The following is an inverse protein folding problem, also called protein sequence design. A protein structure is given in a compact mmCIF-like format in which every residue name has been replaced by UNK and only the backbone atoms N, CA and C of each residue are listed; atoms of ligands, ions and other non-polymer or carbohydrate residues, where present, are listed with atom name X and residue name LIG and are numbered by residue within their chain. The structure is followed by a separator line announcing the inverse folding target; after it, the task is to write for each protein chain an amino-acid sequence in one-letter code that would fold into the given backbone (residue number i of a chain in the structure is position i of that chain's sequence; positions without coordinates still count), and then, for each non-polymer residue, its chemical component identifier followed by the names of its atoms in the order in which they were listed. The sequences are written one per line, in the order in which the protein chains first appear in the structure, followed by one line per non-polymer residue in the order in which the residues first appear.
data_IF_645098770772
#
_entry.id   IF_645098770772
#
_cell.length_a   1.000
_cell.length_b   1.000
_cell.length_c   1.000
_cell.angle_alpha   90.00
_cell.angle_beta   90.00
_cell.angle_gamma   90.00
#
_symmetry.space_group_name_H-M   'P 1'
#
loop_
_entity.id
_entity.type
_entity.pdbx_description
1 polymer ?
#
# COMPACT_ATOMS: atom_id res chain seq x y z
N UNK A 1 28.12 -9.04 -23.10
CA UNK A 1 28.35 -9.39 -24.36
C UNK A 1 28.89 -8.04 -24.97
N UNK A 2 29.91 -8.34 -26.51
CA UNK A 2 30.15 -7.06 -27.20
C UNK A 2 29.08 -6.33 -27.78
N UNK A 3 29.06 -5.10 -28.27
CA UNK A 3 27.47 -4.72 -28.86
C UNK A 3 27.90 -5.44 -30.24
N UNK A 4 29.51 -5.50 -30.69
CA UNK A 4 29.49 -6.02 -32.24
C UNK A 4 28.34 -7.33 -32.62
N UNK A 5 28.62 -8.46 -31.21
CA UNK A 5 28.09 -9.71 -31.34
C UNK A 5 26.44 -9.79 -30.85
N UNK A 6 26.06 -8.68 -30.57
CA UNK A 6 24.52 -8.34 -29.84
C UNK A 6 24.02 -7.78 -31.21
N UNK A 7 22.68 -9.01 -31.63
CA UNK A 7 21.88 -8.39 -32.78
C UNK A 7 20.23 -8.66 -32.16
N UNK A 8 19.77 -7.76 -32.84
CA UNK A 8 18.07 -7.70 -31.76
C UNK A 8 17.61 -9.03 -32.61
N UNK A 9 16.35 -9.30 -31.90
CA UNK A 9 15.68 -10.21 -32.64
C UNK A 9 15.08 -10.33 -33.88
N UNK A 10 15.06 -11.33 -35.31
CA UNK A 10 14.52 -11.38 -36.22
C UNK A 10 12.91 -10.03 -36.10
N UNK A 11 12.95 -9.72 -37.44
CA UNK A 11 11.38 -8.59 -36.72
C UNK A 11 10.43 -9.25 -38.82
N UNK A 12 9.66 -9.20 -38.55
CA UNK A 12 8.93 -9.52 -39.84
C UNK A 12 9.26 -8.29 -41.05
N UNK A 13 9.50 -8.47 -42.22
CA UNK A 13 9.69 -8.05 -43.44
C UNK A 13 9.18 -6.42 -43.93
N UNK A 14 7.91 -6.04 -42.98
CA UNK A 14 6.87 -5.09 -43.09
C UNK A 14 7.49 -4.26 -41.75
N UNK A 15 8.43 -4.53 -41.17
CA UNK A 15 8.93 -3.94 -39.87
C UNK A 15 10.52 -3.59 -39.83
N UNK A 16 10.74 -2.47 -39.36
CA UNK A 16 11.74 -1.83 -39.17
C UNK A 16 12.27 -1.42 -37.22
N UNK A 17 13.65 -1.93 -37.15
CA UNK A 17 13.85 -1.33 -35.91
C UNK A 17 14.53 0.62 -36.40
N UNK A 18 14.10 1.03 -35.36
CA UNK A 18 14.74 2.75 -35.37
C UNK A 18 15.38 3.02 -33.67
N UNK A 19 16.42 4.02 -33.84
CA UNK A 19 16.87 4.05 -32.66
C UNK A 19 16.21 5.50 -32.18
N UNK A 20 15.38 5.70 -31.15
CA UNK A 20 15.46 6.71 -30.71
C UNK A 20 16.27 8.03 -30.42
N UNK A 21 17.72 7.69 -30.92
CA UNK A 21 18.91 8.83 -31.28
C UNK A 21 19.70 8.44 -32.02
N UNK A 22 19.01 8.58 -34.00
CA UNK A 22 19.58 8.03 -34.71
C UNK A 22 21.10 7.92 -34.94
N UNK A 23 21.30 9.64 -34.73
CA UNK A 23 22.37 10.47 -35.06
C UNK A 23 23.57 10.13 -33.76
N UNK A 24 23.52 9.28 -32.78
CA UNK A 24 24.12 8.84 -31.86
C UNK A 24 24.32 7.11 -32.30
N UNK A 25 23.17 6.40 -32.39
CA UNK A 25 23.40 5.12 -32.45
C UNK A 25 22.31 4.82 -33.91
N UNK A 26 22.59 4.02 -34.40
CA UNK A 26 22.33 3.44 -35.68
C UNK A 26 21.86 1.62 -35.54
N UNK A 27 20.66 1.19 -36.08
CA UNK A 27 21.17 0.13 -36.14
C UNK A 27 21.12 -0.68 -37.39
N UNK A 28 21.70 -1.78 -37.88
CA UNK A 28 22.32 -2.68 -39.36
C UNK A 28 20.83 -2.83 -39.84
N UNK A 29 20.13 -2.24 -40.92
CA UNK A 29 18.91 -3.46 -41.51
C UNK A 29 19.00 -4.38 -41.80
N UNK A 30 20.25 -4.75 -42.35
CA UNK A 30 20.58 -6.41 -42.67
C UNK A 30 20.31 -7.31 -41.30
N UNK A 31 21.42 -7.12 -40.33
CA UNK A 31 21.38 -8.13 -39.13
C UNK A 31 20.85 -7.80 -37.97
N UNK A 32 20.19 -6.30 -37.83
CA UNK A 32 19.82 -5.70 -36.47
C UNK A 32 20.85 -5.61 -35.87
N UNK A 33 22.28 -5.57 -35.90
CA UNK A 33 23.17 -5.13 -35.51
C UNK A 33 23.41 -3.60 -34.10
N UNK A 34 23.75 -3.22 -33.58
CA UNK A 34 23.51 -1.96 -33.03
C UNK A 34 24.97 -1.01 -32.97
N UNK A 35 25.19 0.10 -33.48
CA UNK A 35 26.07 0.54 -34.47
C UNK A 35 26.04 2.20 -33.93
N UNK A 36 27.17 2.00 -32.87
CA UNK A 36 27.75 3.36 -32.32
C UNK A 36 28.35 4.47 -33.71
N UNK A 37 27.74 6.02 -33.34
CA UNK A 37 28.20 6.71 -34.60
C UNK A 37 28.80 7.48 -34.12
N UNK A 38 29.06 8.35 -32.86
CA UNK A 38 29.81 9.25 -31.98
C UNK A 38 30.23 8.37 -31.17
N UNK A 39 31.37 9.49 -30.95
CA UNK A 39 32.37 9.08 -29.70
C UNK A 39 31.65 10.08 -28.52
N UNK A 40 31.25 10.75 -28.65
CA UNK A 40 30.76 11.87 -27.12
C UNK A 40 29.82 11.02 -26.15
N UNK A 41 29.72 9.33 -26.51
CA UNK A 41 28.88 8.67 -26.07
C UNK A 41 29.95 8.10 -24.87
N UNK A 42 30.76 8.15 -25.14
CA UNK A 42 32.35 7.31 -24.56
C UNK A 42 32.44 7.94 -23.50
N UNK A 43 32.41 9.43 -23.42
CA UNK A 43 32.48 10.21 -22.34
C UNK A 43 31.90 10.07 -20.79
N UNK A 44 30.69 9.47 -20.59
CA UNK A 44 29.94 9.01 -19.43
C UNK A 44 30.10 7.08 -19.34
N UNK A 45 30.23 7.02 -18.51
CA UNK A 45 30.33 5.19 -17.99
C UNK A 45 29.03 4.66 -18.63
N UNK A 46 27.72 5.14 -18.84
CA UNK A 46 26.55 4.16 -19.23
C UNK A 46 26.04 5.59 -20.47
N UNK A 47 25.14 5.07 -21.35
CA UNK A 47 24.18 5.72 -21.75
C UNK A 47 22.59 5.34 -22.21
N UNK A 48 21.80 5.66 -22.12
CA UNK A 48 20.34 4.71 -22.33
C UNK A 48 19.70 5.86 -23.08
N UNK A 49 18.88 5.19 -24.13
CA UNK A 49 18.17 5.11 -25.35
C UNK A 49 17.05 4.08 -25.44
N UNK A 50 16.21 4.48 -26.48
CA UNK A 50 15.40 3.50 -27.21
C UNK A 50 15.59 2.78 -28.46
N UNK A 51 15.22 1.61 -28.50
CA UNK A 51 14.88 0.93 -30.07
C UNK A 51 13.39 1.05 -30.51
N UNK A 52 12.96 1.46 -31.36
CA UNK A 52 11.71 0.80 -31.51
C UNK A 52 11.52 -0.09 -32.75
N UNK A 53 10.55 -0.41 -32.41
CA UNK A 53 10.02 -1.46 -33.69
C UNK A 53 9.03 -0.90 -33.88
N UNK A 54 8.63 -0.53 -35.57
CA UNK A 54 7.70 -0.23 -35.63
C UNK A 54 7.39 -0.81 -37.41
N UNK A 55 5.72 -1.27 -37.51
CA UNK A 55 5.33 -1.60 -38.79
C UNK A 55 5.00 -0.85 -39.76
N UNK A 56 5.11 -1.03 -41.59
CA UNK A 56 4.65 0.05 -41.75
C UNK A 56 3.37 -0.45 -42.51
N UNK A 57 2.47 -0.80 -41.33
CA UNK A 57 0.82 -0.77 -42.09
C UNK A 57 0.38 -0.27 -41.35
N UNK A 58 -1.05 0.70 -42.15
CA UNK A 58 -2.00 1.72 -42.09
C UNK A 58 -3.38 1.14 -41.06
N UNK A 59 -3.54 1.79 -39.82
CA UNK A 59 -2.06 2.59 -39.35
C UNK A 59 -1.42 1.74 -38.94
N UNK A 60 -0.24 2.23 -38.52
CA UNK A 60 1.19 2.06 -38.15
C UNK A 60 1.18 1.12 -36.15
N UNK A 61 1.52 0.34 -35.98
CA UNK A 61 2.20 -0.20 -35.13
C UNK A 61 3.39 -0.04 -34.38
N UNK A 62 3.71 0.17 -33.25
CA UNK A 62 5.31 0.80 -32.56
C UNK A 62 5.14 -0.03 -31.21
N UNK A 63 6.61 -0.42 -31.08
CA UNK A 63 6.72 -1.00 -29.49
C UNK A 63 8.44 -0.27 -29.49
N UNK A 64 8.80 -0.19 -28.13
CA UNK A 64 10.28 0.58 -28.02
C UNK A 64 10.20 -0.35 -26.64
N UNK A 65 11.70 -0.62 -26.21
CA UNK A 65 12.21 -1.18 -25.39
C UNK A 65 13.83 -0.14 -25.35
N UNK A 66 13.69 0.41 -23.70
CA UNK A 66 14.61 0.75 -23.06
C UNK A 66 15.95 0.02 -23.16
N UNK A 67 17.10 0.66 -23.63
CA UNK A 67 18.24 -0.37 -23.74
C UNK A 67 19.34 0.73 -23.22
N UNK A 68 20.43 -0.03 -21.83
CA UNK A 68 21.76 0.53 -21.59
C UNK A 68 22.77 0.23 -22.30
N UNK A 69 23.65 1.11 -22.64
CA UNK A 69 25.56 0.63 -23.18
C UNK A 69 26.31 1.33 -22.34
N UNK A 70 27.30 0.31 -21.61
CA UNK A 70 28.00 0.40 -20.75
C UNK A 70 29.33 0.86 -21.53
N UNK A 71 29.90 2.07 -21.43
CA UNK A 71 31.53 2.63 -22.06
C UNK A 71 32.90 1.68 -21.40
N UNK A 72 32.45 2.22 -20.13
CA UNK A 72 33.25 2.24 -18.69
C UNK A 72 33.62 1.04 -18.09
N UNK A 73 34.73 0.93 -17.38
CA UNK A 73 34.76 -0.20 -16.16
C UNK A 73 34.18 -0.05 -14.98
N UNK A 74 33.49 -1.11 -14.67
CA UNK A 74 33.24 -0.85 -13.45
C UNK A 74 33.50 -0.94 -12.59
N UNK A 75 33.20 0.20 -11.51
CA UNK A 75 34.73 0.51 -10.53
C UNK A 75 34.05 0.37 -9.40
N UNK A 76 32.82 0.41 -8.24
CA UNK A 76 32.27 0.20 -7.30
C UNK A 76 30.76 -0.61 -6.98
N UNK A 77 30.62 -1.10 -6.23
CA UNK A 77 29.57 -2.13 -6.09
C UNK A 77 28.16 -1.63 -5.95
N UNK A 78 27.28 -1.93 -5.87
CA UNK A 78 26.14 -1.41 -5.71
C UNK A 78 25.57 -1.43 -4.32
N UNK A 79 25.14 -0.09 -3.83
CA UNK A 79 25.33 0.40 -2.55
C UNK A 79 23.60 0.32 -2.09
N UNK A 80 23.12 -0.28 -0.97
CA UNK A 80 21.91 0.10 -0.43
C UNK A 80 21.51 1.56 0.13
N UNK A 81 20.09 1.97 -0.07
CA UNK A 81 19.51 2.95 0.18
C UNK A 81 18.12 2.81 1.54
N UNK A 82 18.90 2.50 2.55
CA UNK A 82 18.40 2.25 3.91
C UNK A 82 19.43 2.99 5.25
N UNK A 83 18.44 3.91 6.22
CA UNK A 83 18.81 4.03 7.24
C UNK A 83 19.49 3.18 8.18
N UNK A 84 18.51 1.65 8.49
CA UNK A 84 18.94 0.77 8.97
C UNK A 84 18.51 -0.62 8.63
N UNK A 85 19.67 -1.65 8.91
CA UNK A 85 19.16 -3.24 8.73
C UNK A 85 18.14 -3.94 9.06
N UNK A 86 17.41 -3.31 10.53
CA UNK A 86 16.35 -3.94 11.08
C UNK A 86 15.76 -2.62 10.42
N UNK A 87 14.33 -2.56 10.14
CA UNK A 87 12.97 -2.24 9.99
C UNK A 87 11.76 -2.77 10.74
N UNK A 88 10.78 -1.93 11.08
CA UNK A 88 9.67 -2.01 11.48
C UNK A 88 8.55 -2.09 10.65
N UNK A 89 7.92 -2.45 10.23
CA UNK A 89 6.63 -2.74 8.95
C UNK A 89 5.40 -3.10 9.39
N UNK A 90 4.61 -2.19 9.42
CA UNK A 90 2.76 -2.65 9.65
C UNK A 90 2.32 -3.17 8.44
N UNK A 91 1.45 -4.01 9.00
CA UNK A 91 1.06 -4.92 7.76
C UNK A 91 -0.60 -4.03 7.27
N UNK A 92 -0.20 -3.82 6.15
CA UNK A 92 -1.30 -3.17 5.00
C UNK A 92 -1.80 -4.52 4.80
N UNK A 93 -3.37 -4.31 4.42
CA UNK A 93 -4.32 -5.16 3.70
C UNK A 93 -4.01 -5.79 2.48
N UNK A 94 -2.08 -5.56 1.98
CA UNK A 94 -1.49 -6.12 0.81
C UNK A 94 -0.73 -6.70 0.89
N UNK A 95 0.11 -7.68 -0.16
CA UNK A 95 0.91 -8.83 0.49
C UNK A 95 2.25 -7.63 0.22
N UNK A 96 2.14 -6.51 -0.42
CA UNK A 96 3.35 -5.74 -0.21
C UNK A 96 3.83 -5.34 0.83
N UNK A 97 4.75 -5.61 1.27
CA UNK A 97 5.74 -5.49 2.71
C UNK A 97 6.38 -4.25 2.63
N UNK A 98 7.68 -4.12 1.68
CA UNK A 98 8.65 -3.00 1.64
C UNK A 98 8.74 -2.91 0.10
N UNK A 99 9.38 -1.68 0.38
CA UNK A 99 10.36 -1.34 -0.90
C UNK A 99 12.13 -1.37 -0.80
N UNK A 100 12.93 -2.28 -1.15
CA UNK A 100 14.34 -1.69 -1.01
C UNK A 100 14.25 -0.90 -2.67
N UNK A 101 15.31 0.05 -2.06
CA UNK A 101 16.35 1.15 -2.95
C UNK A 101 18.04 0.93 -2.72
N UNK A 102 18.22 0.29 -4.33
CA UNK A 102 19.94 0.48 -3.91
C UNK A 102 20.77 1.27 -5.26
N UNK A 103 21.43 1.81 -5.43
CA UNK A 103 22.15 2.65 -6.48
C UNK A 103 23.34 1.53 -7.04
N UNK A 104 23.58 2.35 -7.92
CA UNK A 104 25.16 1.72 -8.87
C UNK A 104 25.94 3.33 -8.65
N UNK A 105 27.09 2.86 -7.41
CA UNK A 105 27.67 4.41 -7.91
C UNK A 105 28.81 4.64 -8.82
N UNK A 106 28.95 3.95 -10.30
CA UNK A 106 29.46 4.67 -11.41
C UNK A 106 28.12 5.35 -12.54
N UNK A 107 26.82 5.26 -11.88
CA UNK A 107 25.74 6.00 -12.53
C UNK A 107 25.22 7.52 -11.69
N UNK A 108 25.28 7.97 -11.98
CA UNK A 108 24.37 9.56 -11.65
C UNK A 108 23.11 8.67 -10.33
N UNK A 109 23.01 9.47 -9.57
CA UNK A 109 21.68 9.09 -9.20
C UNK A 109 20.19 9.31 -9.25
N UNK A 110 20.56 10.52 -10.08
CA UNK A 110 19.23 11.20 -10.86
C UNK A 110 18.49 10.07 -11.61
N UNK A 111 19.61 9.94 -12.68
CA UNK A 111 19.00 8.67 -13.84
C UNK A 111 19.10 7.19 -12.92
N UNK A 112 18.83 7.12 -11.92
CA UNK A 112 18.34 5.60 -11.34
C UNK A 112 17.46 5.54 -10.81
N UNK A 113 16.64 6.67 -10.32
CA UNK A 113 15.19 7.30 -9.68
C UNK A 113 14.69 6.59 -11.04
N UNK A 114 13.30 5.73 -10.87
CA UNK A 114 12.79 5.25 -11.68
C UNK A 114 12.72 4.78 -12.84
N UNK A 115 14.41 4.79 -12.90
CA UNK A 115 14.89 4.27 -14.97
C UNK A 115 14.62 3.08 -15.18
N UNK A 116 13.98 2.97 -16.40
CA UNK A 116 14.28 1.68 -17.33
C UNK A 116 15.36 1.96 -18.10
N UNK A 117 15.95 1.71 -18.42
CA UNK A 117 16.70 -0.26 -17.63
C UNK A 117 16.61 -0.26 -15.99
N UNK A 118 16.94 -1.16 -15.27
CA UNK A 118 17.14 -1.00 -14.21
C UNK A 118 18.47 -1.04 -13.51
N UNK A 119 18.80 -0.28 -12.37
CA UNK A 119 20.55 0.19 -12.66
C UNK A 119 21.39 -1.65 -11.78
N UNK A 120 20.23 -2.11 -11.01
CA UNK A 120 20.65 -3.05 -9.72
C UNK A 120 19.61 -3.90 -9.74
N UNK A 121 20.12 -5.53 -9.90
CA UNK A 121 19.01 -7.01 -9.92
C UNK A 121 19.25 -7.33 -8.04
N UNK A 122 17.98 -7.45 -7.61
CA UNK A 122 17.56 -7.82 -6.60
C UNK A 122 17.68 -9.40 -6.30
N UNK A 123 18.12 -10.12 -5.24
CA UNK A 123 18.02 -11.15 -5.12
C UNK A 123 17.81 -11.56 -3.51
N UNK A 124 16.83 -12.48 -2.85
CA UNK A 124 16.82 -12.90 -1.87
C UNK A 124 17.18 -14.44 -1.46
N UNK A 125 18.36 -14.87 -0.35
CA UNK A 125 18.31 -16.48 -0.21
C UNK A 125 17.15 -16.92 -0.05
N UNK A 126 17.04 -18.10 -0.47
CA UNK A 126 15.13 -18.47 -0.38
C UNK A 126 14.79 -18.15 0.59
N UNK A 127 13.80 -17.38 0.71
CA UNK A 127 13.37 -17.31 2.08
C UNK A 127 11.67 -18.02 1.93
N UNK A 128 11.42 -18.45 2.88
CA UNK A 128 9.71 -19.06 2.90
C UNK A 128 8.72 -18.67 2.61
N UNK A 129 8.98 -16.90 3.42
CA UNK A 129 8.46 -16.34 4.28
C UNK A 129 7.97 -14.91 3.28
N UNK A 130 8.65 -14.32 2.29
CA UNK A 130 9.06 -13.36 1.01
C UNK A 130 9.45 -13.63 0.01
N UNK A 131 9.10 -13.12 -0.90
CA UNK A 131 9.77 -12.48 -2.23
C UNK A 131 10.22 -11.25 -2.82
N UNK A 132 10.86 -11.53 -3.48
CA UNK A 132 11.52 -9.82 -4.12
C UNK A 132 11.59 -9.87 -5.55
N UNK A 133 10.85 -9.06 -6.29
CA UNK A 133 10.55 -8.43 -7.54
C UNK A 133 12.10 -8.00 -8.44
N UNK A 134 13.09 -8.99 -8.50
CA UNK A 134 14.17 -8.83 -8.91
C UNK A 134 14.66 -7.17 -9.40
N UNK A 135 13.98 -6.54 -10.45
CA UNK A 135 14.08 -5.68 -11.01
C UNK A 135 13.50 -4.07 -10.17
N UNK A 136 12.78 -4.40 -9.19
CA UNK A 136 11.97 -3.16 -8.11
C UNK A 136 12.75 -2.79 -7.04
N UNK A 137 12.54 -4.07 -6.24
CA UNK A 137 13.62 -4.13 -5.14
C UNK A 137 12.05 -4.19 -4.00
N UNK A 138 10.79 -4.60 -4.61
CA UNK A 138 9.65 -4.68 -3.94
C UNK A 138 9.45 -6.26 -3.47
N UNK A 139 9.16 -5.89 -2.18
CA UNK A 139 9.37 -7.44 -1.26
C UNK A 139 7.91 -7.45 -1.01
N UNK A 140 7.26 -9.14 -1.06
CA UNK A 140 6.13 -9.21 -0.96
C UNK A 140 5.80 -10.12 0.54
N UNK A 141 5.25 -10.54 0.91
CA UNK A 141 4.49 -11.70 1.60
C UNK A 141 4.38 -12.78 1.34
N UNK A 142 4.60 -14.01 1.53
CA UNK A 142 4.13 -14.96 1.18
C UNK A 142 3.31 -15.96 2.14
N UNK A 143 3.52 -15.47 3.56
CA UNK A 143 2.78 -16.22 4.91
C UNK A 143 2.48 -14.63 5.39
N UNK A 144 1.37 -14.35 5.67
CA UNK A 144 0.79 -13.04 6.72
C UNK A 144 1.06 -13.45 8.58
N UNK A 145 1.04 -14.72 8.63
CA UNK A 145 1.07 -15.32 9.87
C UNK A 145 2.52 -14.84 10.60
N UNK A 146 3.58 -14.16 9.50
CA UNK A 146 4.81 -14.07 10.07
C UNK A 146 5.11 -12.49 10.53
N UNK A 147 6.07 -12.57 11.46
CA UNK A 147 6.01 -11.49 12.88
C UNK A 147 7.55 -10.76 12.79
N UNK A 148 8.32 -11.54 12.34
CA UNK A 148 9.82 -11.97 12.13
C UNK A 148 10.61 -12.28 10.79
N UNK A 149 10.61 -11.59 9.84
CA UNK A 149 11.65 -12.14 9.03
C UNK A 149 13.62 -11.49 8.62
N UNK A 150 14.04 -12.68 8.87
CA UNK A 150 15.42 -12.37 8.71
C UNK A 150 15.76 -13.02 7.03
N UNK A 151 16.57 -11.71 6.41
CA UNK A 151 17.43 -12.71 5.09
C UNK A 151 17.88 -11.93 4.70
N UNK A 152 18.87 -12.66 3.94
CA UNK A 152 20.18 -12.17 2.92
C UNK A 152 19.56 -11.40 1.77
N UNK A 153 19.60 -10.25 1.60
CA UNK A 153 19.64 -9.74 0.19
C UNK A 153 21.11 -9.83 -0.57
N UNK A 154 21.26 -10.12 -2.00
CA UNK A 154 22.24 -9.88 -2.85
C UNK A 154 21.50 -8.71 -3.75
N UNK A 155 22.65 -7.73 -4.01
CA UNK A 155 22.19 -6.91 -4.94
C UNK A 155 23.49 -6.61 -6.04
N UNK A 156 23.03 -6.78 -7.35
CA UNK A 156 24.15 -7.26 -8.20
C UNK A 156 24.22 -6.02 -9.16
N UNK A 157 24.68 -5.03 -9.48
CA UNK A 157 25.11 -4.40 -10.58
C UNK A 157 24.91 -4.72 -12.19
N UNK A 158 25.00 -4.08 -12.94
CA UNK A 158 25.11 -4.65 -14.31
C UNK A 158 26.34 -4.65 -14.93
N UNK A 159 27.74 -3.63 -14.29
CA UNK A 159 28.50 -2.87 -14.27
C UNK A 159 29.27 -3.99 -15.60
N UNK A 160 30.62 -3.88 -16.53
CA UNK A 160 31.22 -4.37 -17.21
C UNK A 160 32.70 -4.00 -16.75
N UNK A 161 33.99 -5.19 -17.02
CA UNK A 161 33.73 -6.35 -17.75
C UNK A 161 33.20 -7.34 -16.70
N UNK A 162 33.35 -7.21 -15.17
CA UNK A 162 32.81 -8.03 -14.07
C UNK A 162 31.57 -7.10 -13.62
N UNK A 163 30.71 -7.43 -13.25
CA UNK A 163 29.30 -7.37 -12.22
C UNK A 163 30.10 -7.58 -10.75
N UNK A 164 29.54 -6.12 -9.97
CA UNK A 164 29.58 -6.64 -8.67
C UNK A 164 27.95 -7.14 -7.80
N UNK A 165 28.62 -7.93 -6.67
CA UNK A 165 27.20 -8.37 -5.68
C UNK A 165 27.66 -7.63 -4.26
N UNK A 166 26.72 -6.85 -4.10
CA UNK A 166 26.74 -6.69 -2.36
C UNK A 166 25.60 -7.44 -1.57
N UNK A 167 26.39 -7.85 -0.46
CA UNK A 167 25.31 -8.72 0.59
C UNK A 167 25.16 -8.19 1.80
N UNK A 168 23.67 -8.00 1.99
CA UNK A 168 23.26 -7.59 3.33
C UNK A 168 22.29 -8.38 4.24
N UNK A 169 22.09 -8.59 5.07
CA UNK A 169 21.14 -9.31 5.83
C UNK A 169 20.47 -7.99 6.79
N UNK A 170 19.10 -8.23 6.66
CA UNK A 170 18.15 -7.47 7.10
C UNK A 170 17.03 -8.35 7.74
N UNK A 171 16.50 -7.47 8.82
CA UNK A 171 15.96 -7.80 9.88
C UNK A 171 14.43 -7.11 9.92
N UNK A 172 13.35 -7.53 9.20
CA UNK A 172 11.59 -6.84 9.14
C UNK A 172 11.26 -7.29 10.76
N UNK A 173 10.83 -6.42 11.34
CA UNK A 173 9.82 -6.80 12.61
C UNK A 173 8.46 -6.36 12.10
N UNK A 174 7.67 -7.25 11.86
CA UNK A 174 6.51 -7.00 11.74
C UNK A 174 4.98 -6.68 12.55
N UNK A 175 4.95 -5.57 12.57
CA UNK A 175 3.74 -5.58 13.64
C UNK A 175 2.10 -5.84 12.91
N UNK A 176 1.91 -7.24 13.52
CA UNK A 176 0.08 -6.98 13.31
C UNK A 176 -0.31 -6.64 13.46
N UNK A 177 -1.14 -5.40 12.82
CA UNK A 177 -2.54 -4.51 12.98
C UNK A 177 -3.16 -5.17 13.80
N UNK A 178 -2.80 -5.59 14.72
CA UNK A 178 -4.36 -5.77 15.73
C UNK A 178 -5.22 -5.02 15.99
N UNK A 179 -6.05 -4.99 14.45
CA UNK A 179 -7.28 -4.12 14.76
C UNK A 179 -7.88 -4.23 16.16
N UNK A 180 -7.69 -4.06 17.13
CA UNK A 180 -9.14 -3.73 18.56
C UNK A 180 -10.12 -4.71 17.97
N UNK A 181 -10.06 -5.96 18.12
CA UNK A 181 -10.53 -6.65 17.04
C UNK A 181 -12.62 -6.50 16.79
N UNK A 182 -12.49 -6.10 15.77
CA UNK A 182 -14.50 -5.78 15.33
C UNK A 182 -15.33 -6.80 16.72
N UNK A 183 -14.60 -7.99 16.74
CA UNK A 183 -14.83 -8.74 17.64
C UNK A 183 -15.37 -7.91 19.32
N UNK A 184 -14.36 -7.09 19.78
CA UNK A 184 -14.32 -6.78 21.02
C UNK A 184 -15.25 -5.29 20.89
N UNK A 185 -15.57 -4.88 19.59
CA UNK A 185 -16.66 -3.72 19.60
C UNK A 185 -18.08 -4.69 19.49
N UNK A 186 -18.16 -5.48 18.55
CA UNK A 186 -19.66 -6.54 18.52
C UNK A 186 -20.02 -6.67 19.83
N UNK A 187 -18.77 -7.14 20.90
CA UNK A 187 -19.27 -7.63 22.05
C UNK A 187 -19.54 -6.92 23.01
N UNK A 188 -19.25 -5.60 22.77
CA UNK A 188 -19.37 -4.22 23.66
C UNK A 188 -20.72 -3.91 22.90
N UNK A 189 -20.76 -4.07 21.47
CA UNK A 189 -22.32 -3.17 21.68
C UNK A 189 -23.62 -4.45 21.26
N UNK A 190 -23.07 -5.79 21.35
CA UNK A 190 -24.12 -6.52 22.06
C UNK A 190 -24.54 -6.82 23.63
N UNK A 191 -24.03 -6.32 23.85
CA UNK A 191 -23.49 -6.25 25.45
C UNK A 191 -24.69 -4.81 25.93
N UNK A 192 -24.19 -3.69 25.06
CA UNK A 192 -25.35 -2.53 25.34
C UNK A 192 -26.75 -2.90 25.07
N UNK A 193 -26.97 -3.74 23.77
CA UNK A 193 -28.28 -3.86 23.39
C UNK A 193 -29.06 -5.06 24.67
N UNK A 194 -27.96 -6.23 25.16
CA UNK A 194 -28.84 -6.61 26.37
C UNK A 194 -29.64 -5.85 27.20
N UNK A 195 -28.82 -5.16 27.81
CA UNK A 195 -28.72 -3.95 28.95
C UNK A 195 -30.14 -3.31 28.73
N UNK A 196 -30.23 -2.70 27.05
CA UNK A 196 -31.72 -1.98 27.08
C UNK A 196 -32.52 -2.96 26.95
N UNK A 197 -32.72 -4.14 26.27
CA UNK A 197 -33.80 -4.89 26.04
C UNK A 197 -34.48 -5.28 27.49
N UNK A 198 -33.23 -5.46 28.14
CA UNK A 198 -33.60 -6.03 30.12
C UNK A 198 -34.44 -4.60 30.84
N UNK A 199 -33.96 -3.26 30.83
CA UNK A 199 -34.60 -2.34 31.10
C UNK A 199 -35.84 -2.14 30.50
N UNK A 200 -36.19 -2.31 29.04
CA UNK A 200 -37.53 -2.20 28.64
C UNK A 200 -38.43 -2.94 29.20
N UNK A 201 -37.72 -4.70 29.50
CA UNK A 201 -38.89 -5.53 30.12
C UNK A 201 -38.94 -4.99 31.72
N UNK A 202 -37.65 -4.05 32.29
CA UNK A 202 -38.18 -4.08 33.82
C UNK A 202 -39.21 -3.02 33.41
N UNK A 203 -39.20 -1.80 32.87
CA UNK A 203 -40.71 -0.78 32.19
C UNK A 203 -41.38 -1.22 32.19
N UNK A 204 -41.41 -1.77 31.61
CA UNK A 204 -43.04 -2.77 31.30
C UNK A 204 -43.28 -3.73 32.00
N UNK A 205 -42.88 -4.12 32.80
CA UNK A 205 -42.94 -4.92 34.27
C UNK A 205 -43.92 -3.97 35.13
N UNK A 206 -42.85 -2.81 35.69
CA UNK A 206 -43.29 -2.01 36.21
C UNK A 206 -44.79 -1.20 36.18
N UNK A 207 -44.60 -0.97 34.77
CA UNK A 207 -46.13 -0.40 34.04
C UNK A 207 -46.76 -1.26 34.43
N UNK A 208 -47.13 -2.61 34.18
CA UNK A 208 -48.03 -3.67 34.25
C UNK A 208 -48.69 -3.70 35.39
N UNK A 209 -47.63 -3.57 36.97
CA UNK A 209 -47.75 -3.82 38.17
C UNK A 209 -48.22 -2.51 38.87
N UNK A 210 -47.86 -1.35 38.13
CA UNK A 210 -48.80 0.08 38.25
C UNK A 210 -50.05 0.10 38.21
N UNK A 211 -50.39 -0.66 36.55
CA UNK A 211 -51.73 -0.50 36.22
C UNK A 211 -52.59 -1.30 36.12
N UNK A 212 -52.36 -1.80 37.14
CA UNK A 212 -53.44 -3.44 37.72
C UNK A 212 -54.60 -2.67 38.62
N UNK A 213 -55.99 -2.67 38.40
CA UNK A 213 -57.17 -1.76 38.81
C UNK A 213 -57.38 -2.80 39.71
N UNK A 214 -57.59 -2.05 41.23
CA UNK A 214 -57.99 -2.61 42.85
C UNK A 214 -59.12 -2.97 42.36
N UNK A 215 -59.65 -4.08 42.18
CA UNK A 215 -60.74 -4.68 42.55
C UNK A 215 -61.56 -4.47 44.12
N UNK A 216 -62.39 -3.29 43.35
CA UNK A 216 -62.64 -3.09 44.91
C UNK A 216 -63.90 -3.95 45.38
N UNK A 217 -64.23 -5.28 46.08
CA UNK A 217 -65.46 -5.38 46.84
C UNK A 217 -65.92 -4.83 47.55
N UNK A 218 -67.43 -4.59 47.14
CA UNK A 218 -68.73 -3.84 47.53
C UNK A 218 -69.25 -4.59 48.78
N UNK A 219 -69.60 -3.81 50.22
CA UNK A 219 -69.94 -4.21 50.86
C UNK A 219 -70.44 -2.98 52.32
N UNK A 220 -71.07 -1.84 51.91
CA UNK A 220 -72.49 -1.67 52.78
C UNK A 220 -72.39 -1.84 54.43
N UNK A 221 -73.40 -0.68 54.78
CA UNK A 221 -73.44 -0.50 55.92
C UNK A 221 -72.71 0.75 56.86
N UNK A 222 -73.27 1.84 57.63
CA UNK A 222 -74.61 2.81 58.06
C UNK A 222 -73.99 4.00 58.84
N UNK A 223 -74.69 4.71 58.43
CA UNK A 223 -74.82 6.21 59.83
C UNK A 223 -73.95 6.35 60.17
N UNK A 224 -73.88 7.89 60.88
CA UNK A 224 -74.77 8.84 61.45
C UNK A 224 -73.84 10.39 61.65
N UNK A 225 -74.40 11.60 60.96
CA UNK A 225 -74.57 12.68 61.57
C UNK A 225 -73.83 13.64 62.34
N UNK A 226 -73.15 14.81 62.19
CA UNK A 226 -73.73 15.87 62.60
C UNK A 226 -73.52 17.59 61.76
N UNK A 227 -73.96 18.06 61.73
CA UNK A 227 -74.30 19.68 60.99
C UNK A 227 -72.97 20.60 61.70
N UNK A 228 -71.96 21.20 61.24
CA UNK A 228 -72.31 22.64 61.44
C UNK A 228 -71.91 23.75 59.99
N UNK A 229 -73.00 24.61 59.84
CA UNK A 229 -71.79 26.25 59.48
C UNK A 229 -73.16 26.72 59.89
N UNK A 230 -73.29 28.51 60.03
CA UNK A 230 -72.36 29.44 58.87
C UNK A 230 -71.43 30.23 59.59
N UNK A 231 -70.79 30.95 59.12
CA UNK A 231 -70.69 32.34 58.95
C UNK A 231 -69.55 32.79 58.06
N UNK A 232 -70.04 33.45 57.04
CA UNK A 232 -69.68 34.93 56.36
C UNK A 232 -69.54 36.46 56.73
N UNK A 233 -68.87 37.30 56.93
CA UNK A 233 -69.14 38.21 55.61
C UNK A 233 -68.03 38.46 55.18
N UNK A 234 -67.63 38.88 53.86
CA UNK A 234 -67.38 40.47 52.93
C UNK A 234 -66.32 41.07 53.41
N UNK A 235 -65.91 41.74 52.05
CA UNK A 235 -64.78 42.97 51.65
C UNK A 235 -63.57 43.04 52.19
N UNK A 236 -62.52 43.61 50.69
CA UNK A 236 -62.74 44.71 49.87
C UNK A 236 -61.94 43.72 48.53
N UNK A 237 -62.37 44.35 47.28
CA UNK A 237 -62.73 45.32 46.76
C UNK A 237 -60.62 45.97 46.37
N UNK A 238 -59.94 45.76 44.72
CA UNK A 238 -60.13 46.87 43.88
C UNK A 238 -59.52 48.07 44.19
N UNK A 239 -57.88 48.39 43.05
CA UNK A 239 -57.84 48.77 42.01
C UNK A 239 -56.22 49.34 42.28
N UNK A 240 -55.65 49.16 40.90
CA UNK A 240 -54.91 50.07 40.38
C UNK A 240 -54.18 51.23 40.90
N UNK A 241 -53.03 51.65 40.18
CA UNK A 241 -51.79 53.09 40.29
C UNK A 241 -50.88 52.42 39.87
N UNK A 242 -50.16 52.64 39.19
CA UNK A 242 -49.78 53.76 37.73
C UNK A 242 -48.89 53.10 36.90
#
# INVERSE_FOLDING_TARGET
KNLSEFSLPPIPSYAKYASSVPDLISIDPYNASIIVRSSLLYSSYSYDFRIEAIDSRSPSLSCSIPIRVFFGVNKFPPQLLINSTRQFIEILPSKFLYQIKAYDPDLLLSDQTNSFPPTVEYEIDSSMNIEIERYTGRIFLKDFNTTNINFTLFMKDFGQPNRFITRQTLIFDIKSNENISLTVFFIAASSIIFIVIVLSILTFIIHYCCTRPTKTLKTQKQTTWKNISPTTPDTCLIDNEY
#
